data_IF_510848137690
#
_entry.id   IF_510848137690
#
_cell.length_a   1.000
_cell.length_b   1.000
_cell.length_c   1.000
_cell.angle_alpha   90.00
_cell.angle_beta   90.00
_cell.angle_gamma   90.00
#
_symmetry.space_group_name_H-M   'P 1'
#
loop_
_entity.id
_entity.type
_entity.pdbx_description
1 polymer ?
#
# COMPACT_ATOMS: atom_id res chain seq x y z
N UNK A 1 29.36 -33.29 27.47
CA UNK A 1 30.03 -31.86 27.30
C UNK A 1 28.86 -31.60 26.20
N UNK A 2 28.08 -30.80 26.72
CA UNK A 2 27.22 -30.46 25.65
C UNK A 2 27.91 -28.86 25.36
N UNK A 3 28.16 -28.30 24.30
CA UNK A 3 28.25 -27.24 23.48
C UNK A 3 27.29 -26.65 23.29
N UNK A 4 26.19 -25.70 23.82
CA UNK A 4 25.56 -24.43 23.43
C UNK A 4 26.78 -23.90 22.34
N UNK A 5 26.33 -23.94 21.25
CA UNK A 5 26.71 -22.66 20.56
C UNK A 5 26.06 -21.19 20.37
N UNK A 6 26.39 -20.35 20.24
CA UNK A 6 25.90 -18.86 20.29
C UNK A 6 24.81 -18.66 19.62
N UNK A 7 23.76 -18.35 20.31
CA UNK A 7 22.57 -17.71 19.28
C UNK A 7 22.79 -16.62 18.96
N UNK A 8 22.50 -16.80 17.40
CA UNK A 8 22.74 -15.48 16.75
C UNK A 8 22.15 -14.23 17.26
N UNK A 9 22.92 -13.12 17.31
CA UNK A 9 22.07 -11.62 17.58
C UNK A 9 22.80 -10.65 16.90
N UNK A 10 21.70 -9.71 16.46
CA UNK A 10 22.55 -8.33 15.85
C UNK A 10 23.15 -7.75 16.05
N UNK A 11 23.75 -6.65 15.13
CA UNK A 11 24.64 -5.71 15.81
C UNK A 11 23.88 -4.98 16.71
N UNK A 12 23.66 -5.15 17.97
CA UNK A 12 23.11 -4.39 19.29
C UNK A 12 22.03 -5.58 19.94
N UNK A 13 22.15 -6.87 20.27
CA UNK A 13 22.05 -8.00 20.90
C UNK A 13 21.25 -8.22 20.34
N UNK A 14 19.74 -8.19 19.50
CA UNK A 14 18.75 -8.68 19.91
C UNK A 14 18.70 -10.06 18.88
N UNK A 15 17.69 -10.61 19.49
CA UNK A 15 17.51 -11.85 18.90
C UNK A 15 16.45 -11.86 17.79
N UNK A 16 16.48 -12.79 16.68
CA UNK A 16 15.74 -13.14 15.76
C UNK A 16 14.31 -12.87 15.73
N UNK A 17 13.45 -12.23 15.54
CA UNK A 17 11.42 -12.30 15.63
C UNK A 17 11.47 -12.38 14.41
N UNK A 18 10.30 -13.40 14.01
CA UNK A 18 9.73 -13.63 12.65
C UNK A 18 8.42 -12.94 12.61
N UNK A 19 8.31 -12.35 11.55
CA UNK A 19 7.05 -11.16 11.03
C UNK A 19 5.90 -11.99 11.19
N UNK A 20 5.47 -13.02 11.74
CA UNK A 20 4.19 -13.61 11.69
C UNK A 20 4.06 -14.32 13.14
N UNK A 21 4.01 -13.66 14.34
CA UNK A 21 3.82 -13.91 15.56
C UNK A 21 3.11 -12.59 15.95
N UNK A 22 2.09 -12.01 16.24
CA UNK A 22 1.72 -11.47 16.73
C UNK A 22 0.95 -11.70 17.92
N UNK A 23 1.92 -12.36 18.96
CA UNK A 23 1.39 -12.84 20.63
C UNK A 23 2.33 -12.13 21.72
N UNK A 24 1.83 -11.68 22.55
CA UNK A 24 2.29 -10.44 23.14
C UNK A 24 3.49 -10.91 24.42
N UNK A 25 4.37 -11.98 23.91
CA UNK A 25 5.51 -12.55 24.00
C UNK A 25 6.72 -12.54 23.31
N UNK A 26 7.10 -10.82 24.17
CA UNK A 26 7.96 -10.07 23.77
C UNK A 26 9.42 -10.56 24.48
N UNK A 27 9.29 -11.98 24.69
CA UNK A 27 10.46 -12.41 26.10
C UNK A 27 10.52 -13.56 25.76
N UNK A 28 11.93 -14.08 24.62
CA UNK A 28 12.62 -15.33 24.26
C UNK A 28 12.88 -15.54 22.78
N UNK A 29 14.12 -15.44 22.88
CA UNK A 29 14.29 -16.19 21.29
C UNK A 29 13.29 -17.37 21.33
N UNK A 30 12.97 -17.86 20.57
CA UNK A 30 12.14 -18.97 20.22
C UNK A 30 13.36 -20.14 19.50
N UNK A 31 13.25 -20.90 20.18
CA UNK A 31 14.49 -22.05 19.25
C UNK A 31 13.64 -22.57 18.27
N UNK A 32 14.04 -22.30 16.99
CA UNK A 32 13.70 -22.98 16.15
C UNK A 32 14.08 -24.15 15.92
N UNK A 33 14.65 -24.70 16.06
CA UNK A 33 15.09 -26.32 16.08
C UNK A 33 13.29 -27.08 15.67
N UNK A 34 12.28 -26.78 16.98
CA UNK A 34 10.73 -26.94 16.55
C UNK A 34 10.67 -27.02 15.26
N UNK A 35 10.50 -26.24 14.34
CA UNK A 35 10.03 -25.79 13.53
C UNK A 35 10.49 -26.20 11.99
N UNK A 36 11.43 -27.05 11.98
CA UNK A 36 12.03 -28.21 11.07
C UNK A 36 10.96 -29.22 10.62
N UNK A 37 10.49 -28.85 8.89
CA UNK A 37 9.67 -29.43 8.17
C UNK A 37 10.45 -30.35 7.12
N UNK A 38 11.49 -29.74 6.87
CA UNK A 38 12.61 -30.73 5.78
C UNK A 38 13.23 -31.50 6.09
N UNK A 39 13.76 -32.64 6.20
CA UNK A 39 15.31 -33.20 6.13
C UNK A 39 16.22 -33.15 5.01
N UNK A 40 16.84 -31.61 4.86
CA UNK A 40 17.59 -31.50 4.05
C UNK A 40 18.55 -32.30 3.63
N UNK A 41 18.81 -33.03 4.25
CA UNK A 41 20.21 -34.38 4.74
C UNK A 41 19.92 -35.68 3.68
N UNK A 42 18.97 -35.75 2.52
CA UNK A 42 18.70 -36.67 1.85
C UNK A 42 19.36 -36.06 0.20
N UNK A 43 20.46 -36.74 -0.25
CA UNK A 43 21.37 -35.92 -1.38
C UNK A 43 20.20 -36.17 -2.83
N UNK A 44 19.32 -36.58 -2.94
CA UNK A 44 18.36 -36.75 -3.71
C UNK A 44 16.93 -36.21 -4.02
N UNK A 45 17.33 -35.42 -2.88
CA UNK A 45 16.14 -34.43 -2.77
C UNK A 45 15.84 -33.60 -3.62
N UNK A 46 15.46 -33.97 -5.34
CA UNK A 46 15.17 -33.05 -6.50
C UNK A 46 14.72 -31.60 -6.17
N UNK A 47 15.01 -30.69 -6.96
CA UNK A 47 14.29 -29.06 -6.94
C UNK A 47 12.47 -29.14 -6.98
N UNK A 48 12.21 -30.43 -7.81
CA UNK A 48 10.64 -30.44 -7.85
C UNK A 48 9.84 -30.81 -6.56
N UNK A 49 10.73 -31.73 -5.96
CA UNK A 49 10.08 -32.56 -4.80
C UNK A 49 9.94 -31.25 -3.82
N UNK A 50 11.37 -30.60 -3.77
CA UNK A 50 11.36 -29.75 -2.62
C UNK A 50 10.93 -28.68 -2.93
N UNK A 51 10.49 -28.23 -3.59
CA UNK A 51 9.20 -27.10 -3.89
C UNK A 51 7.47 -27.82 -3.58
N UNK A 52 7.32 -28.64 -3.63
CA UNK A 52 6.03 -29.50 -3.32
C UNK A 52 6.08 -29.55 -1.80
N UNK A 53 6.86 -29.98 -1.18
CA UNK A 53 6.91 -29.79 0.41
C UNK A 53 7.06 -27.83 1.03
N UNK A 54 7.76 -27.51 0.24
CA UNK A 54 7.62 -26.04 0.26
C UNK A 54 6.40 -25.02 0.42
N UNK A 55 5.85 -25.48 -0.56
CA UNK A 55 4.12 -24.83 -0.98
C UNK A 55 3.37 -25.68 -0.22
N UNK A 56 3.40 -26.65 0.44
CA UNK A 56 2.54 -27.19 0.97
C UNK A 56 2.76 -26.60 2.39
N UNK A 57 4.11 -26.57 2.79
CA UNK A 57 4.04 -25.44 3.84
C UNK A 57 3.89 -23.71 4.44
N UNK A 58 4.09 -23.43 2.99
CA UNK A 58 3.37 -22.67 3.01
C UNK A 58 1.89 -22.25 3.02
N UNK A 59 1.28 -23.02 2.17
CA UNK A 59 -0.27 -23.22 2.44
C UNK A 59 -0.54 -23.21 3.65
N UNK A 60 -0.13 -24.58 4.40
CA UNK A 60 -0.67 -24.66 5.44
C UNK A 60 -0.23 -23.55 7.05
N UNK A 61 0.21 -22.29 6.42
CA UNK A 61 0.70 -20.78 7.10
C UNK A 61 -0.03 -19.92 6.44
N UNK A 62 -0.95 -20.00 5.70
CA UNK A 62 -1.52 -19.23 4.95
C UNK A 62 -1.17 -17.84 4.25
N UNK A 63 -0.02 -18.42 3.94
CA UNK A 63 0.46 -17.54 2.78
C UNK A 63 -0.41 -17.35 1.12
N UNK A 64 -0.75 -16.50 1.38
CA UNK A 64 -1.57 -16.14 -0.12
C UNK A 64 -0.72 -16.62 -1.76
N UNK A 65 -1.48 -17.40 -2.52
CA UNK A 65 -0.93 -17.57 -3.80
C UNK A 65 0.22 -16.52 -4.30
N UNK A 66 0.00 -15.48 -4.39
CA UNK A 66 0.90 -14.48 -5.10
C UNK A 66 2.42 -14.61 -4.50
N UNK A 67 2.24 -14.62 -2.94
CA UNK A 67 3.24 -14.76 -1.77
C UNK A 67 3.93 -16.44 -2.37
N UNK A 68 2.92 -17.37 -2.40
CA UNK A 68 3.61 -18.56 -2.95
C UNK A 68 4.51 -18.48 -4.58
N UNK A 69 4.00 -17.97 -5.28
CA UNK A 69 4.24 -17.69 -6.83
C UNK A 69 5.61 -17.09 -6.51
N UNK A 70 6.00 -15.49 -5.78
CA UNK A 70 7.08 -14.91 -5.90
C UNK A 70 8.16 -15.70 -5.18
N UNK A 71 8.31 -16.60 -3.99
CA UNK A 71 9.22 -17.81 -3.37
C UNK A 71 9.83 -18.66 -4.32
N UNK A 72 8.45 -19.43 -5.25
CA UNK A 72 8.63 -20.14 -6.49
C UNK A 72 9.70 -19.34 -7.44
N UNK A 73 9.60 -18.10 -7.54
CA UNK A 73 10.39 -17.34 -8.98
C UNK A 73 11.62 -16.81 -8.47
N UNK A 74 11.86 -16.68 -6.76
CA UNK A 74 13.35 -16.22 -6.13
C UNK A 74 13.80 -17.95 -6.14
N UNK A 75 13.39 -19.11 -5.62
CA UNK A 75 14.04 -20.20 -5.71
C UNK A 75 14.37 -20.95 -6.82
N UNK A 76 13.51 -20.55 -7.89
CA UNK A 76 13.66 -20.92 -9.58
C UNK A 76 15.27 -20.11 -9.73
N UNK A 77 15.29 -18.71 -9.91
CA UNK A 77 16.22 -18.13 -10.23
C UNK A 77 17.25 -18.06 -9.74
N UNK A 78 17.09 -18.49 -7.98
CA UNK A 78 18.48 -19.18 -7.68
C UNK A 78 19.20 -20.79 -7.50
N UNK A 79 18.32 -21.07 -8.17
CA UNK A 79 18.73 -22.69 -8.85
C UNK A 79 19.54 -22.64 -10.35
N UNK A 80 18.89 -21.60 -11.19
CA UNK A 80 19.05 -21.68 -12.70
C UNK A 80 20.86 -20.64 -12.29
N UNK A 81 21.13 -19.96 -11.50
CA UNK A 81 22.20 -19.49 -11.41
C UNK A 81 23.65 -20.09 -10.40
N UNK A 82 23.06 -21.35 -9.82
CA UNK A 82 24.08 -21.96 -8.62
C UNK A 82 24.01 -23.13 -9.43
N UNK A 83 23.09 -23.75 -9.99
CA UNK A 83 23.16 -25.35 -10.40
C UNK A 83 23.20 -26.38 -9.17
N UNK A 84 23.01 -26.04 -7.90
CA UNK A 84 23.13 -27.08 -6.61
C UNK A 84 21.93 -27.47 -6.57
N UNK A 85 21.89 -28.73 -5.64
CA UNK A 85 21.34 -29.16 -4.63
C UNK A 85 20.65 -28.48 -3.67
N UNK A 86 19.21 -28.73 -3.30
CA UNK A 86 18.59 -27.98 -2.10
C UNK A 86 19.79 -28.54 -0.77
N UNK A 87 19.74 -30.29 -1.12
CA UNK A 87 20.82 -30.63 -0.06
C UNK A 87 21.95 -29.71 0.21
N UNK A 88 22.79 -29.13 -0.69
CA UNK A 88 24.21 -28.90 -0.89
C UNK A 88 24.25 -27.58 -0.97
N UNK A 89 23.06 -26.47 -0.44
CA UNK A 89 23.13 -25.31 -0.17
C UNK A 89 23.85 -25.21 1.01
N UNK A 90 24.82 -23.99 0.63
CA UNK A 90 26.18 -23.81 1.57
C UNK A 90 25.61 -22.32 2.12
N UNK A 91 26.06 -21.62 3.23
CA UNK A 91 26.20 -20.43 3.16
C UNK A 91 26.99 -19.64 2.25
N UNK A 92 28.24 -20.16 2.06
CA UNK A 92 28.77 -19.20 0.56
C UNK A 92 28.36 -19.62 -0.43
N UNK A 93 27.50 -20.31 -0.77
CA UNK A 93 26.83 -20.49 -2.39
C UNK A 93 25.44 -19.57 -1.85
N UNK A 94 25.27 -19.20 -1.31
CA UNK A 94 24.19 -18.03 -1.16
C UNK A 94 24.86 -16.31 -0.72
N UNK A 95 25.99 -16.71 -0.26
CA UNK A 95 26.82 -15.34 -0.27
C UNK A 95 27.06 -15.12 -1.30
N UNK A 96 27.76 -16.03 -2.55
CA UNK A 96 28.05 -15.71 -3.87
C UNK A 96 26.67 -15.44 -4.69
N UNK A 97 25.75 -16.31 -4.55
CA UNK A 97 24.55 -16.02 -5.10
C UNK A 97 24.03 -14.23 -4.74
N UNK A 98 24.48 -13.95 -3.73
CA UNK A 98 23.89 -12.37 -3.05
C UNK A 98 24.64 -11.56 -3.90
N UNK A 99 25.77 -11.91 -3.74
CA UNK A 99 27.37 -11.12 -4.27
C UNK A 99 26.87 -10.75 -5.51
N UNK A 100 26.59 -11.71 -6.43
CA UNK A 100 26.32 -11.85 -7.93
C UNK A 100 24.69 -10.92 -8.29
N UNK A 101 24.28 -11.09 -7.49
CA UNK A 101 23.07 -9.92 -7.82
C UNK A 101 23.21 -8.19 -7.45
N UNK A 102 24.23 -8.13 -6.36
CA UNK A 102 24.68 -7.15 -6.06
C UNK A 102 25.77 -6.51 -7.22
N UNK A 103 26.73 -7.34 -7.90
CA UNK A 103 27.45 -6.78 -9.42
C UNK A 103 26.75 -6.92 -10.33
N UNK A 104 25.20 -7.45 -10.53
CA UNK A 104 24.63 -7.13 -11.68
C UNK A 104 23.13 -5.96 -11.14
N UNK A 105 23.53 -5.02 -10.69
CA UNK A 105 23.03 -3.76 -10.31
C UNK A 105 21.42 -3.91 -9.96
N UNK A 106 21.30 -5.18 -9.82
CA UNK A 106 19.83 -5.41 -8.75
C UNK A 106 19.31 -4.96 -7.97
N UNK A 107 17.90 -4.38 -7.63
CA UNK A 107 17.35 -3.12 -6.77
C UNK A 107 17.31 -4.01 -5.24
N UNK A 108 17.57 -3.12 -4.13
CA UNK A 108 17.40 -3.29 -3.05
C UNK A 108 16.46 -4.06 -2.32
N UNK A 109 15.62 -3.93 -2.92
CA UNK A 109 14.62 -4.64 -2.62
C UNK A 109 14.07 -6.12 -3.34
N UNK A 110 14.83 -6.30 -4.72
CA UNK A 110 14.92 -7.76 -5.14
C UNK A 110 16.02 -8.23 -4.15
N UNK A 111 17.26 -8.18 -3.99
CA UNK A 111 18.40 -8.63 -2.80
C UNK A 111 17.34 -8.89 -1.51
N UNK A 112 16.74 -8.36 -0.92
CA UNK A 112 16.42 -8.30 0.41
C UNK A 112 15.02 -9.10 0.20
N UNK A 113 14.49 -9.07 -0.55
CA UNK A 113 13.28 -10.29 -0.90
C UNK A 113 14.56 -11.56 -0.74
N UNK A 114 15.33 -11.85 -2.14
CA UNK A 114 16.25 -12.97 -2.09
C UNK A 114 16.46 -13.60 -0.60
N UNK A 115 16.85 -12.66 0.23
CA UNK A 115 17.61 -12.82 1.62
C UNK A 115 16.19 -13.63 2.08
N UNK A 116 15.28 -12.47 2.43
CA UNK A 116 13.79 -13.52 3.17
C UNK A 116 13.37 -14.71 2.53
N UNK A 117 13.40 -14.72 1.50
CA UNK A 117 12.65 -16.27 0.86
C UNK A 117 13.72 -16.99 0.94
N UNK A 118 15.10 -16.93 1.11
CA UNK A 118 16.17 -18.47 1.30
C UNK A 118 16.02 -18.50 2.90
N UNK A 119 16.41 -17.35 3.58
CA UNK A 119 16.20 -18.30 5.15
C UNK A 119 14.70 -18.65 5.74
N UNK A 120 14.00 -17.77 4.84
CA UNK A 120 12.40 -18.79 4.98
C UNK A 120 12.70 -20.28 4.48
N UNK A 121 13.00 -20.21 3.77
CA UNK A 121 13.12 -21.94 3.40
C UNK A 121 14.12 -22.83 3.69
N UNK A 122 15.58 -22.18 3.68
CA UNK A 122 16.69 -22.93 4.32
C UNK A 122 16.65 -23.18 5.83
N UNK A 123 16.19 -21.84 7.04
CA UNK A 123 17.11 -21.58 7.73
C UNK A 123 15.90 -22.02 8.83
N UNK A 124 14.44 -21.62 8.12
CA UNK A 124 13.30 -22.17 8.92
C UNK A 124 12.76 -23.26 8.97
N UNK A 125 12.13 -23.88 7.87
CA UNK A 125 12.10 -24.83 7.13
C UNK A 125 12.99 -25.66 6.66
N UNK A 126 14.00 -25.66 6.21
CA UNK A 126 15.28 -26.52 6.08
C UNK A 126 16.19 -26.52 7.20
N UNK A 127 15.89 -25.68 8.54
CA UNK A 127 16.45 -26.41 9.99
C UNK A 127 17.84 -26.07 9.54
N UNK A 128 18.53 -25.38 8.45
CA UNK A 128 20.04 -24.94 8.48
C UNK A 128 20.19 -23.75 8.92
N UNK A 129 21.46 -23.43 9.01
CA UNK A 129 22.21 -21.76 9.52
C UNK A 129 22.96 -21.57 8.25
N UNK A 130 22.05 -21.00 7.33
CA UNK A 130 23.18 -20.98 6.03
C UNK A 130 22.79 -19.54 5.53
N UNK A 131 21.91 -18.88 6.37
CA UNK A 131 22.23 -17.01 6.28
C UNK A 131 21.95 -16.28 7.45
N UNK A 132 22.77 -17.37 8.78
CA UNK A 132 23.02 -16.35 10.46
C UNK A 132 24.06 -14.97 10.61
N UNK A 133 24.97 -15.18 9.57
CA UNK A 133 26.01 -14.12 8.96
C UNK A 133 25.19 -13.22 8.08
N UNK A 134 24.23 -12.97 6.93
CA UNK A 134 23.70 -12.28 6.21
C UNK A 134 22.78 -11.13 6.62
N UNK A 135 23.39 -10.10 6.59
CA UNK A 135 22.92 -8.73 6.78
C UNK A 135 21.99 -8.09 5.96
N UNK A 136 20.75 -8.60 6.08
CA UNK A 136 20.23 -7.79 4.82
C UNK A 136 20.53 -6.27 4.57
N UNK A 137 20.57 -5.93 3.31
CA UNK A 137 20.79 -4.80 2.41
C UNK A 137 19.86 -3.58 3.84
N UNK A 138 20.95 -2.31 4.23
CA UNK A 138 20.55 -0.49 4.25
C UNK A 138 19.44 -0.44 3.16
N UNK A 139 17.96 -0.29 3.35
CA UNK A 139 17.22 0.32 2.40
C UNK A 139 17.38 1.52 2.36
N UNK A 140 17.92 2.32 1.09
CA UNK A 140 17.65 4.24 1.50
C UNK A 140 16.33 4.14 1.45
N UNK A 141 15.89 4.90 2.36
CA UNK A 141 14.46 5.36 3.17
C UNK A 141 14.30 6.66 1.68
N UNK A 142 13.29 6.58 0.85
CA UNK A 142 13.02 7.64 -0.22
C UNK A 142 11.84 8.43 0.97
N UNK A 143 11.51 9.59 0.67
CA UNK A 143 10.17 9.87 1.24
C UNK A 143 8.93 9.78 -0.09
N UNK A 144 7.78 9.48 0.47
CA UNK A 144 7.19 9.12 -0.70
C UNK A 144 6.68 10.56 -1.78
N UNK A 145 6.50 10.70 -2.88
CA UNK A 145 6.10 11.27 -3.47
C UNK A 145 4.44 11.52 -3.37
N UNK A 146 4.33 13.08 -3.17
CA UNK A 146 2.73 13.73 -2.43
C UNK A 146 2.51 14.41 -3.86
N UNK A 147 1.47 14.32 -4.36
CA UNK A 147 0.27 15.33 -5.01
C UNK A 147 -0.48 16.42 -4.31
N UNK A 148 -0.31 17.55 -4.87
CA UNK A 148 -0.73 18.32 -4.57
C UNK A 148 -2.33 18.81 -4.42
N UNK A 149 -3.42 19.08 -4.16
CA UNK A 149 -4.63 19.00 -4.54
C UNK A 149 -5.10 19.31 -6.22
N UNK A 150 -4.30 20.15 -6.34
CA UNK A 150 -4.24 20.53 -7.54
C UNK A 150 -3.97 19.42 -8.83
N UNK A 151 -3.43 18.60 -8.61
CA UNK A 151 -2.74 17.68 -9.27
C UNK A 151 -3.92 16.50 -9.17
N UNK A 152 -4.28 16.39 -7.68
CA UNK A 152 -5.44 15.43 -7.54
C UNK A 152 -6.76 15.84 -8.50
N UNK A 153 -6.90 16.54 -8.06
CA UNK A 153 -8.24 16.88 -8.88
C UNK A 153 -8.18 16.96 -10.19
N UNK A 154 -7.04 17.59 -11.13
CA UNK A 154 -6.68 17.06 -12.48
C UNK A 154 -7.04 15.61 -12.99
N UNK A 155 -6.05 14.72 -12.03
CA UNK A 155 -6.87 13.60 -12.40
C UNK A 155 -7.89 12.74 -12.22
N UNK A 156 -8.41 13.27 -10.84
CA UNK A 156 -10.36 12.92 -11.08
C UNK A 156 -10.86 13.28 -11.96
N UNK A 157 -11.13 14.77 -12.59
CA UNK A 157 -11.37 15.30 -13.57
C UNK A 157 -10.59 14.47 -14.97
N UNK A 158 -9.92 13.83 -14.95
CA UNK A 158 -9.41 13.07 -16.16
C UNK A 158 -9.70 11.65 -16.50
N UNK A 159 -10.46 10.96 -15.49
CA UNK A 159 -10.70 9.46 -15.27
C UNK A 159 -12.27 9.84 -16.58
N UNK A 160 -12.43 8.95 -17.31
CA UNK A 160 -13.17 8.46 -18.51
C UNK A 160 -14.68 8.50 -18.35
N UNK A 161 -14.77 7.72 -17.44
CA UNK A 161 -15.64 7.37 -16.97
C UNK A 161 -16.42 7.77 -15.28
N UNK A 162 -17.71 7.77 -14.85
CA UNK A 162 -18.72 8.54 -13.65
C UNK A 162 -17.42 7.24 -12.71
N UNK A 163 -17.72 6.29 -12.99
CA UNK A 163 -17.49 5.16 -12.17
C UNK A 163 -15.73 5.02 -12.16
N UNK A 164 -14.73 5.31 -13.02
CA UNK A 164 -13.95 5.27 -12.27
C UNK A 164 -13.23 6.34 -11.51
N UNK A 165 -13.94 7.90 -12.13
CA UNK A 165 -14.04 9.42 -11.44
C UNK A 165 -14.10 8.54 -9.26
N UNK A 166 -15.65 8.15 -9.66
CA UNK A 166 -16.06 7.09 -7.95
C UNK A 166 -14.89 6.57 -7.91
N UNK A 167 -13.47 5.56 -8.77
CA UNK A 167 -13.04 4.65 -7.85
C UNK A 167 -11.44 5.28 -7.02
N UNK A 168 -11.19 6.41 -8.37
CA UNK A 168 -10.15 6.94 -7.53
C UNK A 168 -10.57 7.51 -6.68
N UNK A 169 -11.64 8.54 -6.94
CA UNK A 169 -12.11 9.36 -5.83
C UNK A 169 -12.20 8.53 -4.42
N UNK A 170 -13.03 7.37 -3.95
CA UNK A 170 -12.81 6.62 -2.86
C UNK A 170 -11.69 6.42 -2.29
N UNK A 171 -10.33 5.95 -3.52
CA UNK A 171 -9.09 5.32 -3.23
C UNK A 171 -8.32 6.46 -2.90
N UNK A 172 -8.57 8.22 -3.18
CA UNK A 172 -7.78 9.23 -2.83
C UNK A 172 -8.76 9.69 -1.00
N UNK A 173 -10.21 9.74 -1.35
CA UNK A 173 -10.68 9.84 -0.11
C UNK A 173 -11.11 9.59 1.07
N UNK A 174 -11.04 8.01 1.02
CA UNK A 174 -11.00 7.15 2.21
C UNK A 174 -9.71 6.09 2.43
N UNK A 175 -8.61 6.73 1.40
CA UNK A 175 -7.19 6.34 1.99
C UNK A 175 -6.82 4.91 1.48
N UNK A 176 -7.74 4.31 0.41
CA UNK A 176 -8.14 3.25 0.54
C UNK A 176 -6.45 2.46 -0.55
N UNK A 177 -6.05 0.77 -0.46
CA UNK A 177 -5.36 0.49 -1.00
C UNK A 177 -6.32 -0.22 -1.96
N UNK A 178 -5.21 -0.36 -3.29
CA UNK A 178 -5.90 -0.35 -4.65
C UNK A 178 -6.97 -1.88 -4.16
N UNK A 179 -6.51 -3.10 -3.92
CA UNK A 179 -7.16 -4.33 -3.48
C UNK A 179 -8.37 -4.19 -2.57
N UNK A 180 -7.93 -2.94 -1.58
CA UNK A 180 -9.53 -2.78 -0.45
C UNK A 180 -10.61 -2.34 -1.75
N UNK A 181 -10.05 -1.18 -2.43
CA UNK A 181 -10.45 -0.74 -3.58
C UNK A 181 -11.64 -0.99 -4.26
N UNK A 182 -10.82 -2.27 -4.95
CA UNK A 182 -11.47 -3.17 -5.72
C UNK A 182 -12.61 -4.05 -4.76
N UNK A 183 -12.44 -4.39 -3.49
CA UNK A 183 -13.36 -5.41 -3.09
C UNK A 183 -14.67 -5.27 -2.23
N UNK A 184 -15.13 -3.48 -2.21
CA UNK A 184 -15.75 -3.17 -1.57
C UNK A 184 -16.96 -3.34 -2.23
N UNK A 185 -18.26 -4.16 -1.19
CA UNK A 185 -19.91 -4.52 -1.81
C UNK A 185 -20.15 -2.94 -1.67
N UNK A 186 -21.65 -3.43 -2.13
CA UNK A 186 -22.35 -2.25 -1.77
C UNK A 186 -22.96 -2.41 -0.31
N UNK A 187 -23.29 -3.83 0.06
CA UNK A 187 -23.23 -3.86 2.01
C UNK A 187 -22.30 -3.30 2.69
N UNK A 188 -21.22 -2.45 2.28
CA UNK A 188 -20.00 -1.75 3.09
C UNK A 188 -20.60 -0.85 3.13
N UNK A 189 -21.41 -0.47 2.35
CA UNK A 189 -21.69 0.87 2.85
C UNK A 189 -22.90 1.51 3.42
N UNK A 190 -22.85 2.06 4.71
CA UNK A 190 -24.12 2.97 4.87
C UNK A 190 -24.24 4.78 4.51
N UNK A 191 -25.34 4.26 3.49
CA UNK A 191 -25.61 5.58 2.77
C UNK A 191 -26.07 6.42 3.77
N UNK A 192 -26.60 6.13 5.00
CA UNK A 192 -27.68 7.35 5.92
C UNK A 192 -26.34 7.59 6.66
N UNK A 193 -25.74 7.02 7.43
CA UNK A 193 -24.58 7.52 8.31
C UNK A 193 -23.09 7.60 7.53
N UNK A 194 -23.22 7.53 6.31
CA UNK A 194 -21.87 8.38 5.50
C UNK A 194 -20.62 7.45 5.59
N UNK A 195 -20.53 6.10 5.91
CA UNK A 195 -19.91 5.43 6.23
C UNK A 195 -19.65 4.22 5.83
N UNK A 196 -18.48 3.72 5.27
CA UNK A 196 -18.08 2.87 5.05
C UNK A 196 -16.92 1.85 5.60
N UNK A 197 -17.74 0.50 5.73
CA UNK A 197 -16.99 -0.51 5.82
C UNK A 197 -15.75 -1.25 5.35
N UNK A 198 -13.97 -1.60 5.62
CA UNK A 198 -13.19 -2.00 5.09
C UNK A 198 -13.08 -2.95 5.90
N UNK A 199 -13.32 -4.56 5.40
CA UNK A 199 -12.79 -5.94 5.36
C UNK A 199 -11.17 -5.69 5.65
N UNK A 200 -10.67 -6.90 6.43
CA UNK A 200 -8.97 -7.33 6.27
C UNK A 200 -9.50 -8.13 5.53
N UNK A 201 -8.66 -8.31 4.08
CA UNK A 201 -8.79 -9.94 3.50
C UNK A 201 -8.28 -11.23 4.30
N UNK A 202 -7.09 -11.10 5.50
CA UNK A 202 -6.91 -12.27 6.43
C UNK A 202 -7.24 -11.59 8.08
N UNK A 203 -7.85 -10.74 8.01
CA UNK A 203 -8.47 -10.85 9.39
C UNK A 203 -9.82 -10.64 9.88
N UNK A 204 -10.75 -11.25 10.91
CA UNK A 204 -12.17 -10.96 11.33
C UNK A 204 -12.05 -9.21 11.19
N UNK A 205 -11.03 -8.83 11.86
CA UNK A 205 -11.18 -6.99 12.14
C UNK A 205 -11.72 -6.37 10.53
N UNK A 206 -11.81 -5.20 10.79
CA UNK A 206 -12.50 -4.31 9.83
C UNK A 206 -12.15 -2.73 10.35
N UNK A 207 -12.68 -1.76 9.96
CA UNK A 207 -12.45 -0.55 10.19
C UNK A 207 -13.44 0.19 9.22
N UNK A 208 -14.04 1.08 9.84
CA UNK A 208 -15.20 2.29 8.99
C UNK A 208 -14.34 3.64 8.89
N UNK A 209 -14.61 4.12 7.98
CA UNK A 209 -13.92 5.31 7.24
C UNK A 209 -15.31 6.40 6.40
N UNK A 210 -15.51 7.50 7.14
CA UNK A 210 -16.11 8.23 6.55
C UNK A 210 -16.32 8.45 4.89
N UNK A 211 -17.39 8.40 4.15
CA UNK A 211 -17.25 8.69 2.89
C UNK A 211 -17.13 10.19 3.07
N UNK A 212 -16.57 11.01 1.86
CA UNK A 212 -16.46 12.12 1.10
C UNK A 212 -17.89 12.44 0.83
N UNK A 213 -18.50 13.77 1.49
CA UNK A 213 -19.55 13.56 0.90
C UNK A 213 -20.12 14.25 -0.65
N UNK A 214 -18.91 14.80 -1.01
CA UNK A 214 -18.63 14.76 -2.66
C UNK A 214 -19.33 13.26 -3.69
N UNK A 215 -18.81 12.16 -2.98
CA UNK A 215 -19.10 10.84 -2.95
C UNK A 215 -20.57 10.03 -3.28
N UNK A 216 -21.19 10.63 -1.95
CA UNK A 216 -22.59 10.47 -1.75
C UNK A 216 -23.48 10.13 -3.19
N UNK A 217 -23.54 11.33 -3.69
CA UNK A 217 -24.52 11.46 -4.96
C UNK A 217 -24.34 10.53 -6.07
N UNK A 218 -23.27 9.96 -6.01
CA UNK A 218 -22.69 8.78 -7.44
C UNK A 218 -22.83 7.91 -6.50
N UNK A 219 -22.90 7.42 -5.56
CA UNK A 219 -22.59 6.51 -4.67
C UNK A 219 -24.40 5.61 -5.07
N UNK A 220 -25.45 7.28 -4.45
CA UNK A 220 -26.79 6.79 -4.66
C UNK A 220 -27.18 6.14 -5.78
N UNK A 221 -26.71 6.87 -7.07
CA UNK A 221 -26.98 6.64 -8.13
C UNK A 221 -26.70 5.31 -8.97
N UNK A 222 -25.12 5.07 -8.05
CA UNK A 222 -25.13 3.59 -8.37
C UNK A 222 -26.05 2.20 -8.03
N UNK A 223 -25.92 3.08 -6.30
CA UNK A 223 -26.42 1.66 -5.56
C UNK A 223 -27.84 1.41 -6.29
N UNK A 224 -28.90 2.62 -6.65
CA UNK A 224 -30.23 2.51 -7.04
C UNK A 224 -30.24 1.15 -8.19
N UNK A 225 -29.36 1.06 -9.33
CA UNK A 225 -29.19 -0.13 -10.56
C UNK A 225 -28.50 -1.31 -9.71
N UNK A 226 -27.96 -1.79 -8.59
CA UNK A 226 -27.44 -2.58 -8.14
C UNK A 226 -27.23 -2.92 -6.49
N UNK A 227 -28.48 -3.02 -5.93
CA UNK A 227 -28.21 -3.57 -4.50
C UNK A 227 -27.46 -4.91 -3.96
N UNK A 228 -27.18 -4.70 -3.09
CA UNK A 228 -27.24 -6.14 -2.52
C UNK A 228 -25.05 -6.74 -2.31
N UNK A 229 -25.37 -7.44 -2.13
CA UNK A 229 -23.66 -8.50 -2.06
C UNK A 229 -22.88 -7.97 -3.06
N UNK A 230 -22.95 -7.38 -4.01
CA UNK A 230 -22.24 -7.51 -5.66
C UNK A 230 -21.24 -6.72 -4.90
N UNK A 231 -20.23 -6.49 -5.76
CA UNK A 231 -19.21 -5.41 -6.19
C UNK A 231 -19.34 -4.41 -6.39
N UNK A 232 -19.09 -3.44 -5.58
CA UNK A 232 -19.24 -1.80 -6.37
C UNK A 232 -18.55 -1.42 -7.52
N UNK A 233 -17.41 -2.30 -7.76
CA UNK A 233 -16.92 -1.94 -9.06
C UNK A 233 -16.62 -3.82 -9.51
N UNK A 234 -17.50 -3.85 -10.06
CA UNK A 234 -17.84 -5.40 -10.70
C UNK A 234 -16.36 -5.49 -12.07
N UNK A 235 -16.35 -6.79 -11.96
CA UNK A 235 -15.58 -7.24 -12.91
C UNK A 235 -15.91 -7.83 -14.35
N UNK A 236 -15.46 -8.46 -15.29
CA UNK A 236 -15.41 -8.95 -16.47
C UNK A 236 -16.80 -10.09 -16.57
N UNK A 237 -16.58 -10.63 -15.63
CA UNK A 237 -17.37 -11.96 -15.11
C UNK A 237 -17.94 -11.25 -13.90
N UNK A 238 -19.81 -12.12 -13.91
CA UNK A 238 -19.95 -12.12 -13.12
C UNK A 238 -20.12 -12.62 -11.91
N UNK A 239 -19.91 -11.53 -10.75
CA UNK A 239 -19.83 -12.07 -9.59
C UNK A 239 -18.38 -11.52 -8.79
N UNK A 240 -17.63 -11.03 -9.98
CA UNK A 240 -16.16 -11.15 -9.94
C UNK A 240 -16.19 -9.42 -9.46
N UNK A 241 -14.90 -9.16 -9.29
CA UNK A 241 -14.17 -7.78 -8.93
C UNK A 241 -13.51 -7.36 -9.70
N UNK A 242 -13.11 -6.17 -10.22
CA UNK A 242 -11.90 -5.52 -10.93
C UNK A 242 -10.74 -5.41 -10.34
N UNK A 243 -10.49 -6.13 -11.17
CA UNK A 243 -8.75 -6.29 -10.98
C UNK A 243 -7.70 -5.25 -10.77
N UNK A 244 -7.26 -5.47 -9.85
CA UNK A 244 -6.17 -4.41 -9.18
C UNK A 244 -5.12 -4.15 -10.46
N UNK A 245 -4.56 -4.81 -11.24
CA UNK A 245 -4.39 -4.63 -13.06
C UNK A 245 -4.87 -3.25 -13.33
N UNK A 246 -6.13 -3.66 -13.65
CA UNK A 246 -7.28 -2.64 -14.36
C UNK A 246 -7.21 -1.14 -13.68
N UNK A 247 -7.13 -1.78 -12.17
CA UNK A 247 -7.20 0.33 -11.34
C UNK A 247 -5.97 0.72 -11.61
N UNK A 248 -5.07 0.24 -11.81
CA UNK A 248 -3.72 0.75 -12.00
C UNK A 248 -3.47 1.31 -13.70
N UNK A 249 -4.20 0.73 -14.82
CA UNK A 249 -4.51 1.20 -15.86
C UNK A 249 -5.66 2.41 -16.14
N UNK A 250 -6.30 2.34 -15.75
CA UNK A 250 -7.29 3.62 -15.14
C UNK A 250 -6.88 4.63 -14.72
N UNK A 251 -5.85 4.46 -14.04
CA UNK A 251 -5.63 5.42 -13.23
C UNK A 251 -4.41 6.10 -14.08
N UNK A 252 -3.29 5.17 -14.78
CA UNK A 252 -2.16 5.71 -15.57
C UNK A 252 -3.19 6.38 -16.81
N UNK A 253 -4.37 5.58 -17.54
CA UNK A 253 -4.82 6.57 -18.82
C UNK A 253 -5.39 7.87 -18.33
N UNK A 254 -5.79 8.23 -16.69
CA UNK A 254 -6.20 9.38 -16.75
C UNK A 254 -4.89 10.42 -16.39
N UNK A 255 -3.95 9.68 -15.76
CA UNK A 255 -2.66 10.82 -15.25
C UNK A 255 -1.86 11.33 -17.11
N UNK A 256 -1.86 10.08 -17.91
CA UNK A 256 -1.71 10.29 -19.18
C UNK A 256 -1.92 11.82 -19.86
N UNK A 257 -3.45 11.75 -19.74
CA UNK A 257 -4.05 12.74 -20.38
C UNK A 257 -4.32 14.78 -19.17
N UNK A 258 -3.11 14.52 -18.05
CA UNK A 258 -2.65 15.49 -17.05
C UNK A 258 -1.26 16.27 -17.07
N UNK A 259 -0.80 17.25 -17.38
CA UNK A 259 0.27 18.14 -17.43
C UNK A 259 0.99 17.60 -16.31
N UNK A 260 0.89 16.22 -15.45
CA UNK A 260 1.65 15.54 -14.09
C UNK A 260 2.87 15.33 -14.44
N UNK A 261 4.03 15.57 -14.13
CA UNK A 261 5.23 14.65 -14.55
C UNK A 261 5.78 13.85 -13.37
N UNK A 262 5.33 13.45 -12.41
CA UNK A 262 5.46 12.88 -11.46
C UNK A 262 5.16 11.56 -11.50
N UNK A 263 5.84 10.29 -10.92
CA UNK A 263 5.31 9.23 -11.12
C UNK A 263 4.27 8.68 -10.17
N UNK A 264 2.76 8.66 -10.82
CA UNK A 264 1.71 8.55 -10.00
C UNK A 264 1.35 7.24 -10.31
N UNK A 265 1.41 6.40 -8.90
CA UNK A 265 0.79 5.06 -8.61
C UNK A 265 -0.67 5.02 -7.63
N UNK A 266 -1.16 3.94 -7.98
CA UNK A 266 -2.34 3.99 -6.94
C UNK A 266 -1.91 4.04 -5.56
N UNK A 267 -1.25 4.00 -4.94
CA UNK A 267 0.07 4.24 -3.48
C UNK A 267 0.18 5.72 -3.34
N UNK A 268 0.58 5.96 -4.56
CA UNK A 268 0.88 7.50 -4.31
C UNK A 268 -0.87 8.86 -4.20
N UNK A 269 -1.59 8.26 -4.31
CA UNK A 269 -2.85 8.60 -3.92
C UNK A 269 -3.18 8.17 -2.66
N UNK A 270 -2.73 7.64 -1.76
CA UNK A 270 -3.04 7.07 -0.68
C UNK A 270 -1.79 7.83 0.12
N UNK A 271 -0.92 8.42 -0.46
CA UNK A 271 0.16 8.44 0.12
C UNK A 271 -0.24 10.14 0.48
N UNK A 272 -0.87 10.64 -0.72
CA UNK A 272 -1.39 12.14 -0.74
C UNK A 272 -2.67 12.10 0.48
N UNK A 273 -3.24 11.22 0.18
CA UNK A 273 -4.23 11.54 1.43
C UNK A 273 -3.64 11.27 2.45
N UNK A 274 -2.97 10.67 3.21
CA UNK A 274 -2.16 10.78 4.54
C UNK A 274 -1.67 12.16 5.09
N UNK A 275 -1.04 12.60 4.15
CA UNK A 275 -0.38 13.93 4.39
C UNK A 275 -1.30 14.99 4.62
N UNK A 276 -2.62 14.76 3.01
CA UNK A 276 -3.52 16.18 3.19
C UNK A 276 -4.21 16.07 4.51
N UNK A 277 -4.53 14.30 5.24
CA UNK A 277 -5.05 14.60 6.52
C UNK A 277 -4.49 15.38 7.64
N UNK A 278 -3.28 14.79 7.56
CA UNK A 278 -2.10 15.39 8.29
C UNK A 278 -2.19 17.00 8.37
N UNK A 279 -2.27 17.51 7.24
CA UNK A 279 -2.29 18.92 6.81
C UNK A 279 -3.65 20.00 7.29
N UNK A 280 -4.14 18.77 6.90
CA UNK A 280 -5.34 19.82 7.74
C UNK A 280 -6.01 19.79 9.50
N UNK A 281 -4.72 19.40 10.04
CA UNK A 281 -4.62 19.03 11.45
C UNK A 281 -5.48 17.61 11.83
N UNK A 282 -5.60 16.72 11.12
CA UNK A 282 -5.69 15.61 11.35
C UNK A 282 -4.52 15.06 12.48
N UNK A 283 -4.94 13.94 13.62
CA UNK A 283 -4.10 13.27 14.30
C UNK A 283 -3.05 12.33 13.46
N UNK A 284 -2.11 11.47 13.60
CA UNK A 284 -1.34 10.60 13.85
C UNK A 284 -1.88 9.38 13.49
N UNK A 285 -2.70 9.17 14.90
CA UNK A 285 -3.57 8.12 15.26
C UNK A 285 -4.49 8.20 14.31
N UNK A 286 -5.14 9.38 14.18
CA UNK A 286 -6.13 8.53 13.37
C UNK A 286 -6.29 8.57 11.90
N UNK A 287 -5.16 9.03 11.08
CA UNK A 287 -4.39 8.40 9.99
C UNK A 287 -4.10 7.15 10.23
N UNK A 288 -3.45 6.77 11.04
CA UNK A 288 -2.96 5.44 11.31
C UNK A 288 -4.29 4.33 11.19
N UNK A 289 -5.36 4.88 11.61
CA UNK A 289 -6.67 4.10 12.04
C UNK A 289 -7.28 3.78 10.80
N UNK A 290 -7.40 5.06 10.11
CA UNK A 290 -8.26 5.35 8.88
C UNK A 290 -7.34 4.85 7.30
N UNK A 291 -6.24 4.60 8.08
CA UNK A 291 -5.06 3.80 6.56
C UNK A 291 -4.97 2.19 7.31
N UNK A 292 -5.59 1.83 7.95
CA UNK A 292 -5.64 0.61 9.23
C UNK A 292 -3.85 -0.26 9.16
N UNK A 293 -3.09 0.75 9.25
CA UNK A 293 -1.97 0.54 9.90
C UNK A 293 -1.26 0.10 10.83
N UNK A 294 -0.77 -1.44 10.74
CA UNK A 294 -0.59 -2.05 12.34
C UNK A 294 0.51 -1.41 12.94
N UNK A 295 1.66 -0.82 12.62
CA UNK A 295 2.16 0.19 13.41
C UNK A 295 2.31 1.52 13.04
N UNK A 296 2.55 2.47 14.61
CA UNK A 296 2.85 3.96 14.05
C UNK A 296 3.66 4.45 13.25
N UNK A 297 4.78 3.90 13.08
CA UNK A 297 6.42 4.28 12.85
C UNK A 297 6.16 4.04 11.03
N UNK A 298 4.83 2.86 10.50
CA UNK A 298 4.97 3.42 8.99
C UNK A 298 4.15 4.45 8.69
N UNK A 299 3.30 5.16 9.46
CA UNK A 299 2.57 6.38 9.29
C UNK A 299 3.52 7.85 9.78
N UNK A 300 4.13 7.63 10.78
CA UNK A 300 5.26 8.61 10.78
C UNK A 300 5.72 9.36 9.79
N UNK A 301 6.28 8.36 8.77
CA UNK A 301 6.83 8.81 8.03
C UNK A 301 6.40 10.00 6.74
N UNK A 302 4.87 9.94 7.12
CA UNK A 302 4.34 11.18 6.49
C UNK A 302 4.40 12.72 7.30
N UNK A 303 4.87 12.85 8.58
CA UNK A 303 5.69 13.52 9.40
C UNK A 303 6.55 14.29 8.53
N UNK A 304 7.73 14.04 8.43
CA UNK A 304 8.13 13.72 7.59
C UNK A 304 7.98 14.57 6.20
N UNK A 305 7.02 14.53 5.26
CA UNK A 305 6.75 14.53 4.39
C UNK A 305 6.12 16.28 4.60
N UNK A 306 5.42 16.65 5.25
CA UNK A 306 4.63 17.92 6.10
C UNK A 306 6.19 18.74 6.29
N UNK A 307 6.08 20.23 5.53
CA UNK A 307 6.97 21.44 6.51
C UNK A 307 6.58 21.11 8.18
N UNK A 308 7.27 21.37 8.80
CA UNK A 308 6.97 22.11 10.44
C UNK A 308 6.40 23.28 10.49
N UNK A 309 5.04 23.09 9.80
CA UNK A 309 4.00 24.55 9.62
C UNK A 309 3.86 25.02 10.93
N UNK A 310 4.37 24.38 12.04
CA UNK A 310 4.37 25.14 13.51
C UNK A 310 5.52 25.71 14.14
N UNK A 311 6.54 25.67 13.31
CA UNK A 311 8.08 26.25 13.69
C UNK A 311 7.67 27.76 13.24
N UNK A 312 7.04 28.53 13.60
CA UNK A 312 7.41 30.30 13.16
C UNK A 312 8.85 30.26 13.27
N UNK A 313 9.59 30.81 12.33
CA UNK A 313 10.65 31.15 12.63
C UNK A 313 10.72 32.21 13.64
N UNK A 314 11.73 32.43 14.33
CA UNK A 314 12.00 33.28 15.27
C UNK A 314 12.44 34.99 14.80
N UNK A 315 12.72 35.05 13.20
CA UNK A 315 13.13 36.15 12.79
C UNK A 315 10.97 36.56 12.34
N UNK A 316 10.33 35.89 12.07
CA UNK A 316 8.95 36.32 11.88
C UNK A 316 8.32 37.22 12.97
N UNK A 317 8.59 36.53 14.27
CA UNK A 317 8.63 37.08 15.87
C UNK A 317 9.08 38.37 15.72
N UNK A 318 10.57 38.64 15.47
CA UNK A 318 11.05 39.61 15.37
C UNK A 318 10.35 41.17 14.44
N UNK A 319 9.46 40.79 13.48
CA UNK A 319 9.41 41.49 12.82
C UNK A 319 7.81 42.16 13.26
N UNK A 320 7.07 41.02 14.13
CA UNK A 320 5.75 41.69 15.03
C UNK A 320 5.80 42.60 15.90
N UNK A 321 7.42 42.22 16.56
CA UNK A 321 7.62 43.08 17.96
C UNK A 321 7.89 44.94 17.18
N UNK A 322 8.61 44.85 15.90
CA UNK A 322 8.57 46.17 15.35
C UNK A 322 7.95 46.41 14.70
N UNK A 323 7.12 46.18 14.46
CA UNK A 323 5.15 46.49 14.05
C UNK A 323 4.20 46.95 14.54
N UNK A 324 4.72 46.10 16.12
CA UNK A 324 3.72 46.82 17.50
C UNK A 324 4.27 47.83 18.02
N UNK A 325 5.97 47.96 18.08
CA UNK A 325 6.79 48.93 18.82
C UNK A 325 6.25 50.38 17.94
N UNK A 326 6.01 50.51 16.53
CA UNK A 326 5.29 51.24 15.60
C UNK A 326 4.21 51.68 15.78
N UNK A 327 3.47 50.80 16.39
CA UNK A 327 1.92 50.90 16.07
C UNK A 327 1.55 51.01 17.54
N UNK A 328 1.72 52.56 18.62
CA UNK A 328 2.21 53.09 19.74
C UNK A 328 0.29 52.70 19.94
N UNK A 329 0.12 51.71 20.62
CA UNK A 329 -1.43 50.93 21.57
C UNK A 329 -1.32 50.64 22.92
N UNK A 330 -1.33 51.02 23.59
CA UNK A 330 -1.35 50.08 24.78
C UNK A 330 -2.72 48.80 24.40
N UNK A 331 -2.50 47.92 24.37
CA UNK A 331 -3.86 46.36 24.70
C UNK A 331 -3.54 46.72 26.28
N UNK A 332 -4.63 47.15 26.53
CA UNK A 332 -6.01 46.88 27.63
C UNK A 332 -5.88 45.55 28.12
N UNK A 333 -5.32 45.25 29.41
CA UNK A 333 -5.77 43.59 29.88
C UNK A 333 -7.85 43.61 30.02
N UNK A 334 -7.93 42.72 28.80
CA UNK A 334 -8.80 41.82 29.08
C UNK A 334 -8.87 40.82 30.59
N UNK A 335 -8.85 41.10 31.83
CA UNK A 335 -8.88 40.23 33.07
C UNK A 335 -9.43 38.59 32.69
N UNK A 336 -9.17 37.68 32.78
CA UNK A 336 -9.45 36.22 32.57
C UNK A 336 -10.16 36.14 33.77
N UNK A 337 -11.60 35.69 33.68
CA UNK A 337 -12.36 35.65 34.92
C UNK A 337 -11.51 33.97 35.09
N UNK A 338 -11.18 33.30 36.34
CA UNK A 338 -11.44 32.43 36.84
C UNK A 338 -12.14 31.40 36.51
N UNK A 339 -13.30 31.49 36.29
CA UNK A 339 -14.27 30.10 36.33
C UNK A 339 -14.68 29.71 35.21
N UNK A 340 -13.97 29.42 34.02
CA UNK A 340 -14.58 28.65 32.75
C UNK A 340 -13.30 27.36 32.03
N UNK A 341 -13.56 26.53 32.09
CA UNK A 341 -12.85 25.37 31.49
C UNK A 341 -12.33 25.65 30.12
N UNK A 342 -10.82 26.13 30.21
CA UNK A 342 -10.08 26.95 28.49
C UNK A 342 -10.74 26.19 27.29
N UNK A 343 -11.38 26.88 26.85
CA UNK A 343 -12.17 26.53 25.86
C UNK A 343 -10.73 26.70 24.53
N UNK A 344 -10.26 25.61 24.42
CA UNK A 344 -9.08 25.79 22.99
C UNK A 344 -9.55 26.18 22.25
N UNK A 345 -9.10 27.24 21.78
CA UNK A 345 -9.19 27.97 20.31
C UNK A 345 -8.60 27.17 19.35
N UNK A 346 -9.65 26.34 18.88
CA UNK A 346 -9.85 26.05 17.50
C UNK A 346 -9.85 27.20 16.99
N UNK A 347 -9.02 27.61 15.49
CA UNK A 347 -9.50 28.09 14.78
C UNK A 347 -10.26 27.68 13.53
N UNK A 348 -11.13 27.94 13.24
CA UNK A 348 -12.17 27.59 12.71
C UNK A 348 -12.00 26.90 11.50
N UNK A 349 -12.32 25.56 11.64
CA UNK A 349 -12.44 24.49 10.43
C UNK A 349 -12.82 25.20 9.52
N UNK A 350 -11.83 25.61 8.52
CA UNK A 350 -11.83 26.03 7.39
C UNK A 350 -12.62 25.16 6.10
N UNK A 351 -13.82 25.35 5.76
CA UNK A 351 -14.31 24.26 4.78
C UNK A 351 -13.81 23.41 3.97
N UNK A 352 -14.47 22.34 4.09
CA UNK A 352 -14.50 20.83 3.30
C UNK A 352 -14.66 21.91 1.65
N UNK A 353 -15.12 22.64 1.29
CA UNK A 353 -15.46 23.45 0.16
C UNK A 353 -14.37 23.77 -0.92
N UNK A 354 -13.10 23.07 -0.68
CA UNK A 354 -11.90 23.05 -1.24
C UNK A 354 -11.61 22.12 -2.44
N UNK A 355 -12.28 21.00 -2.24
CA UNK A 355 -12.17 20.07 -3.01
C UNK A 355 -12.94 19.90 -3.55
N UNK A 356 -14.46 20.43 -4.69
CA UNK A 356 -15.07 20.28 -5.27
C UNK A 356 -14.72 19.78 -6.32
N UNK A 357 -14.79 18.35 -6.31
CA UNK A 357 -14.64 17.30 -7.40
C UNK A 357 -15.66 17.94 -8.94
N UNK A 358 -15.44 17.84 -9.73
CA UNK A 358 -16.11 18.38 -11.06
C UNK A 358 -16.08 17.06 -12.04
N UNK A 359 -17.55 16.61 -11.11
CA UNK A 359 -18.01 15.20 -11.47
C UNK A 359 -19.36 15.36 -13.04
N UNK A 360 -18.50 14.48 -13.61
CA UNK A 360 -19.83 14.63 -14.75
C UNK A 360 -21.10 14.39 -14.71
N UNK A 361 -22.14 15.52 -14.95
CA UNK A 361 -23.43 15.33 -14.44
C UNK A 361 -23.50 14.74 -16.25
N UNK A 362 -23.47 13.51 -16.07
CA UNK A 362 -24.82 12.97 -16.70
C UNK A 362 -26.35 12.94 -16.97
N UNK A 363 -26.97 14.15 -17.55
CA UNK A 363 -28.05 14.53 -17.60
C UNK A 363 -28.21 15.44 -18.74
N UNK A 364 -28.79 14.26 -19.74
CA UNK A 364 -29.91 14.39 -20.85
C UNK A 364 -30.30 13.15 -21.85
N UNK A 365 -30.88 12.53 -22.23
CA UNK A 365 -31.05 11.98 -22.75
C UNK A 365 -30.53 10.63 -23.83
N UNK A 366 -30.74 9.33 -23.81
CA UNK A 366 -31.17 8.63 -24.69
C UNK A 366 -30.28 7.25 -25.16
N UNK A 367 -29.32 7.11 -24.54
CA UNK A 367 -28.55 5.89 -24.60
C UNK A 367 -28.84 5.12 -23.06
N UNK A 368 -30.15 4.19 -23.47
CA UNK A 368 -29.95 3.52 -22.05
C UNK A 368 -29.52 1.93 -22.39
N UNK A 369 -28.59 1.87 -23.25
CA UNK A 369 -27.79 0.55 -23.59
C UNK A 369 -26.43 0.35 -22.98
N UNK A 370 -25.56 1.47 -22.88
CA UNK A 370 -24.28 2.10 -22.97
C UNK A 370 -23.81 1.11 -21.53
N UNK A 371 -24.07 0.77 -20.53
CA UNK A 371 -23.83 0.52 -18.91
C UNK A 371 -23.10 -1.08 -19.11
N UNK A 372 -23.44 -1.77 -20.07
CA UNK A 372 -23.88 -3.29 -20.26
C UNK A 372 -22.71 -3.72 -21.81
N UNK A 373 -23.49 -2.58 -23.03
CA UNK A 373 -22.59 -2.54 -23.90
C UNK A 373 -21.00 -2.07 -23.85
N UNK A 374 -20.72 -1.14 -23.05
CA UNK A 374 -19.35 -1.02 -22.76
C UNK A 374 -18.35 -1.85 -21.81
N UNK A 375 -19.22 -2.78 -21.27
CA UNK A 375 -18.08 -3.74 -20.55
C UNK A 375 -17.76 -4.49 -21.51
N UNK A 376 -18.73 -5.08 -22.62
CA UNK A 376 -18.01 -5.97 -23.31
C UNK A 376 -17.58 -6.11 -24.79
N UNK A 377 -17.46 -4.40 -25.17
CA UNK A 377 -17.05 -4.33 -26.63
C UNK A 377 -15.91 -3.34 -26.69
N UNK A 378 -15.43 -2.65 -25.90
CA UNK A 378 -14.43 -1.98 -26.48
C UNK A 378 -12.87 -2.41 -25.68
N UNK A 379 -12.01 -3.55 -25.55
CA UNK A 379 -11.60 -4.55 -25.92
C UNK A 379 -11.08 -5.27 -27.46
N UNK A 380 -11.66 -5.26 -27.87
CA UNK A 380 -11.30 -6.20 -29.07
C UNK A 380 -11.09 -5.06 -29.80
N UNK A 381 -11.04 -4.13 -30.23
CA UNK A 381 -11.59 -2.94 -31.12
C UNK A 381 -9.85 -2.36 -31.80
N UNK A 382 -9.40 -2.49 -31.01
CA UNK A 382 -7.65 -1.24 -31.32
C UNK A 382 -6.30 -2.26 -30.96
N UNK A 383 -6.24 -3.60 -31.26
CA UNK A 383 -5.18 -4.56 -31.50
C UNK A 383 -4.85 -5.26 -32.78
N UNK A 384 -6.09 -5.12 -33.65
CA UNK A 384 -6.06 -5.82 -34.65
C UNK A 384 -6.43 -5.09 -35.70
N UNK A 385 -5.81 -3.96 -35.86
CA UNK A 385 -5.20 -3.16 -37.14
C UNK A 385 -3.83 -2.37 -37.03
N UNK A 386 -3.11 -3.41 -37.15
CA UNK A 386 -1.54 -3.20 -37.84
C UNK A 386 -0.74 -4.69 -37.38
N UNK A 387 -1.02 -5.24 -38.85
CA UNK A 387 0.11 -6.13 -39.20
C UNK A 387 -0.71 -6.99 -40.41
N UNK A 388 -0.72 -6.64 -41.77
CA UNK A 388 -0.69 -7.66 -42.75
C UNK A 388 -1.01 -6.63 -44.47
N UNK A 389 0.83 -5.92 -44.72
CA UNK A 389 0.65 -5.03 -45.87
C UNK A 389 2.21 -5.60 -46.61
N UNK A 390 2.15 -6.88 -46.42
CA UNK A 390 3.96 -7.01 -47.37
C UNK A 390 3.74 -8.48 -47.22
N UNK A 391 2.98 -8.88 -48.84
CA UNK A 391 3.88 -9.92 -49.38
C UNK A 391 2.70 -10.72 -50.88
N UNK A 392 3.11 -10.17 -52.28
CA UNK A 392 2.94 -10.52 -53.29
C UNK A 392 3.96 -9.09 -54.29
N UNK A 393 4.94 -9.97 -54.87
CA UNK A 393 5.50 -9.70 -56.17
C UNK A 393 6.78 -10.62 -56.20
N UNK A 394 7.08 -11.36 -56.70
CA UNK A 394 8.40 -12.23 -57.25
C UNK A 394 8.23 -13.30 -57.29
#
# INVERSE_FOLDING_TARGET
>A
MSGTGPVPCYAGGRPYFGMHSASSDRARPRDCRHDRVIALTSPELGWTRFWEIISNQLGRRDYSEPSQQLYRAVLRAFYRRTQCAPASVTADIIRNHLNGLVAEHYSWNWVGMNISVLRTVFDKLGGQTVTSQLATPKRPMHLPEILSPGEVRQILAAATTTRDQLLLGLMYGCGLKVGEACRIKWDDLDMEGHTLRVRYARDTRSRLLDIPPDLIPILKMGCSRCPGEDYIFQGRHEGAHLSTRMVQLILRSAVKTTDILKTVTCMTLRHSFAVHCLENGGSTRAVQEALGHKSIDTTLIYEDCILPCHVRSPLGLLRERNDAESIGREPREAVADPGQPARMLFSEPLSIEAIALPFRNESSSGHASEFQHLLHTHILGRFLGKRRATIRAG
#
